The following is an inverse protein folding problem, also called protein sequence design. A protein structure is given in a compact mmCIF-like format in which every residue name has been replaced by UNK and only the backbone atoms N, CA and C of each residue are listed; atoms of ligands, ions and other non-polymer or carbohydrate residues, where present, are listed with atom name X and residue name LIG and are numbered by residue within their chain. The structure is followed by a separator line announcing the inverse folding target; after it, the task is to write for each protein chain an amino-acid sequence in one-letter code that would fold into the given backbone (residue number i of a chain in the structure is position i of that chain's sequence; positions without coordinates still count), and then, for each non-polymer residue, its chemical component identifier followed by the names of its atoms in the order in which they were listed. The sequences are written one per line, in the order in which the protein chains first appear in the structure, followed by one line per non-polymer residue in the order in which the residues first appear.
data_IF_767228968726
#
_entry.id   IF_767228968726
#
_cell.length_a   1.000
_cell.length_b   1.000
_cell.length_c   1.000
_cell.angle_alpha   90.00
_cell.angle_beta   90.00
_cell.angle_gamma   90.00
#
_symmetry.space_group_name_H-M   'P 1'
#
loop_
_entity.id
_entity.type
_entity.pdbx_description
1 polymer ?
#
# COMPACT_ATOMS: atom_id res chain seq x y z
N UNK A 1 -3.75 -6.23 -69.85
CA UNK A 1 -3.24 -6.69 -68.40
C UNK A 1 -3.20 -5.33 -67.27
N UNK A 2 -4.40 -6.67 -66.67
CA UNK A 2 -4.86 -5.76 -64.97
C UNK A 2 -4.29 -6.12 -64.28
N UNK A 3 -3.45 -5.02 -63.42
CA UNK A 3 -2.61 -5.39 -62.47
C UNK A 3 -3.15 -4.92 -61.08
N UNK A 4 -4.05 -6.02 -60.87
CA UNK A 4 -4.48 -5.75 -59.62
C UNK A 4 -4.00 -5.27 -58.42
N UNK A 5 -3.91 -3.91 -58.14
CA UNK A 5 -3.49 -3.54 -56.59
C UNK A 5 -4.21 -3.67 -55.58
N UNK A 6 -3.92 -4.75 -54.88
CA UNK A 6 -4.72 -5.00 -53.28
C UNK A 6 -3.80 -4.01 -52.10
N UNK A 7 -4.77 -2.68 -51.97
CA UNK A 7 -4.09 -2.48 -50.76
C UNK A 7 -4.31 -3.41 -49.31
N UNK A 8 -3.59 -3.87 -49.12
CA UNK A 8 -3.95 -4.71 -47.30
C UNK A 8 -4.16 -3.08 -46.75
N UNK A 9 -5.62 -2.77 -46.46
CA UNK A 9 -5.88 -1.70 -45.64
C UNK A 9 -5.32 -2.58 -44.06
N UNK A 10 -4.34 -2.08 -43.28
CA UNK A 10 -3.62 -2.09 -42.30
C UNK A 10 -4.47 -1.38 -41.12
N UNK A 11 -5.52 -1.99 -41.12
CA UNK A 11 -6.63 -1.93 -39.58
C UNK A 11 -5.55 -1.33 -38.05
N UNK A 12 -4.97 -0.91 -37.68
CA UNK A 12 -4.46 -0.29 -36.62
C UNK A 12 -5.30 0.52 -35.44
N UNK A 13 -5.76 -0.96 -34.48
CA UNK A 13 -6.53 -0.61 -34.04
C UNK A 13 -5.67 -0.46 -32.69
N UNK A 14 -6.63 1.04 -32.09
CA UNK A 14 -5.94 2.03 -31.04
C UNK A 14 -5.85 0.64 -29.64
N UNK A 15 -4.77 0.21 -29.45
CA UNK A 15 -4.15 0.05 -28.33
C UNK A 15 -4.67 0.94 -26.90
N UNK A 16 -5.54 0.52 -26.65
CA UNK A 16 -6.72 1.18 -25.67
C UNK A 16 -6.28 0.78 -24.44
N UNK A 17 -4.83 2.01 -24.13
CA UNK A 17 -4.28 1.42 -22.72
C UNK A 17 -4.97 1.93 -21.19
N UNK A 18 -5.52 0.88 -21.17
CA UNK A 18 -6.42 0.67 -19.82
C UNK A 18 -5.15 1.21 -18.86
N UNK A 19 -5.31 2.19 -18.84
CA UNK A 19 -4.92 2.78 -17.00
C UNK A 19 -5.84 2.03 -15.98
N UNK A 20 -5.38 1.16 -15.56
CA UNK A 20 -5.74 0.43 -14.35
C UNK A 20 -6.21 1.95 -13.22
N UNK A 21 -7.47 1.61 -13.06
CA UNK A 21 -8.36 2.36 -12.66
C UNK A 21 -7.50 2.26 -10.84
N UNK A 22 -7.05 2.75 -10.84
CA UNK A 22 -6.15 3.04 -9.24
C UNK A 22 -7.81 3.40 -8.26
N UNK A 23 -7.91 2.09 -8.10
CA UNK A 23 -9.37 2.04 -7.47
C UNK A 23 -8.78 3.13 -6.01
N UNK A 24 -9.68 4.34 -6.42
CA UNK A 24 -9.33 5.20 -4.78
C UNK A 24 -9.35 4.62 -3.21
N UNK A 25 -8.61 4.08 -2.62
CA UNK A 25 -8.94 3.85 -1.29
C UNK A 25 -9.40 4.59 -0.44
N UNK A 26 -10.36 5.45 -1.21
CA UNK A 26 -11.27 6.49 -0.12
C UNK A 26 -12.21 5.44 0.17
N UNK A 27 -12.87 4.46 -0.58
CA UNK A 27 -13.75 3.77 0.09
C UNK A 27 -13.51 2.64 1.56
N UNK A 28 -12.66 2.70 1.57
CA UNK A 28 -12.26 1.61 2.85
C UNK A 28 -12.32 2.48 4.31
N UNK A 29 -12.76 1.68 5.05
CA UNK A 29 -12.11 2.17 6.45
C UNK A 29 -10.97 1.95 6.63
N UNK A 30 -10.23 2.77 7.73
CA UNK A 30 -9.13 2.54 8.51
C UNK A 30 -9.12 1.19 8.79
N UNK A 31 -10.08 0.09 9.52
CA UNK A 31 -9.60 -1.08 9.50
C UNK A 31 -9.65 -1.62 8.49
N UNK A 32 -10.80 -1.92 7.40
CA UNK A 32 -9.58 -2.55 5.89
C UNK A 32 -8.67 -2.11 5.63
N UNK A 33 -8.80 -0.45 5.75
CA UNK A 33 -7.17 -0.22 5.09
C UNK A 33 -5.81 -1.36 6.13
N UNK A 34 -5.89 -1.19 7.27
CA UNK A 34 -4.75 -2.06 8.32
C UNK A 34 -5.15 -3.45 8.09
N UNK A 35 -6.05 -4.15 7.65
CA UNK A 35 -6.38 -5.24 7.39
C UNK A 35 -5.61 -5.74 6.40
N UNK A 36 -5.62 -4.81 5.07
CA UNK A 36 -5.29 -4.99 4.35
C UNK A 36 -3.52 -5.03 3.74
N UNK A 37 -3.35 -3.94 4.34
CA UNK A 37 -1.73 -3.41 4.38
C UNK A 37 -0.54 -3.63 5.04
N UNK A 38 -1.48 -3.70 6.69
CA UNK A 38 -0.46 -3.93 7.89
C UNK A 38 -0.64 -4.78 8.52
N UNK A 39 -1.46 -5.44 8.51
CA UNK A 39 -2.07 -6.75 9.15
C UNK A 39 -0.76 -7.98 8.89
N UNK A 40 -0.51 -8.11 8.15
CA UNK A 40 0.70 -8.81 7.48
C UNK A 40 1.91 -9.18 8.27
N UNK A 41 2.52 -7.83 8.73
CA UNK A 41 3.36 -7.57 10.31
C UNK A 41 2.88 -7.33 11.25
N UNK A 42 1.74 -6.83 11.30
CA UNK A 42 1.24 -6.27 12.99
C UNK A 42 0.37 -6.92 13.46
N UNK A 43 0.00 -7.86 12.46
CA UNK A 43 -1.46 -8.91 13.03
C UNK A 43 -2.71 -8.30 13.05
N UNK A 44 -3.92 -9.37 12.63
CA UNK A 44 -5.13 -8.72 12.72
C UNK A 44 -5.77 -8.06 13.93
N UNK A 45 -5.13 -7.90 15.01
CA UNK A 45 -5.21 -7.20 16.63
C UNK A 45 -4.10 -6.59 16.91
N UNK A 46 -3.42 -6.23 16.00
CA UNK A 46 -2.12 -5.44 16.34
C UNK A 46 -0.97 -5.67 17.30
N UNK A 47 -1.01 -7.04 17.55
CA UNK A 47 -0.16 -7.08 18.50
C UNK A 47 1.25 -7.39 17.98
N UNK A 48 1.60 -7.21 16.94
CA UNK A 48 2.89 -7.48 16.10
C UNK A 48 3.63 -9.29 15.69
N UNK A 49 2.11 -9.85 15.62
CA UNK A 49 2.51 -11.27 15.62
C UNK A 49 1.49 -11.53 14.19
N UNK A 50 1.46 -10.90 13.35
CA UNK A 50 1.83 -10.72 11.83
C UNK A 50 1.99 -12.13 11.44
N UNK A 51 1.87 -12.52 10.11
CA UNK A 51 2.53 -14.29 9.39
C UNK A 51 4.00 -13.89 9.17
N UNK A 52 4.08 -12.95 8.66
CA UNK A 52 5.30 -12.37 7.85
C UNK A 52 6.60 -12.28 9.38
N UNK A 53 5.52 -11.34 10.30
CA UNK A 53 6.97 -11.09 12.02
C UNK A 53 7.77 -11.79 11.87
N UNK A 54 7.75 -13.28 12.04
CA UNK A 54 8.99 -14.11 11.99
C UNK A 54 10.26 -14.24 11.42
N UNK A 55 9.80 -13.97 10.12
CA UNK A 55 10.37 -13.63 9.27
C UNK A 55 11.71 -11.90 8.85
N UNK A 56 11.08 -11.32 9.73
CA UNK A 56 11.65 -10.30 9.76
C UNK A 56 12.92 -9.89 10.88
N UNK A 57 14.29 -9.22 10.86
CA UNK A 57 14.58 -8.72 11.51
C UNK A 57 14.60 -7.72 12.16
N UNK A 58 13.39 -7.51 12.43
CA UNK A 58 13.27 -6.33 13.73
C UNK A 58 11.93 -6.93 14.20
N UNK A 59 11.76 -6.11 15.29
CA UNK A 59 10.60 -6.44 16.43
C UNK A 59 9.58 -5.57 15.59
N UNK A 60 8.43 -6.77 15.15
CA UNK A 60 7.38 -5.80 15.18
C UNK A 60 6.68 -5.53 16.71
N UNK A 61 6.51 -3.98 16.75
CA UNK A 61 5.49 -3.66 18.21
C UNK A 61 4.23 -3.53 18.09
N UNK A 62 4.00 -3.98 19.57
CA UNK A 62 2.58 -4.40 19.37
C UNK A 62 1.93 -3.08 20.01
N UNK A 63 1.06 -2.46 18.94
CA UNK A 63 -0.07 -1.58 18.00
C UNK A 63 -1.28 -1.30 19.71
N UNK A 64 -1.26 -1.86 20.42
CA UNK A 64 -2.14 -2.24 21.42
C UNK A 64 -1.81 -1.32 22.48
N UNK A 65 -0.27 -1.18 22.84
CA UNK A 65 0.22 -0.48 23.60
C UNK A 65 0.26 1.09 23.75
N UNK A 66 0.18 1.76 22.72
CA UNK A 66 0.64 2.75 22.18
C UNK A 66 0.20 3.90 22.88
N UNK A 67 -1.01 4.05 23.78
CA UNK A 67 -1.53 4.95 24.33
C UNK A 67 -0.86 4.64 25.61
N UNK A 68 -0.67 3.32 26.47
CA UNK A 68 -0.08 3.14 27.33
C UNK A 68 1.52 3.97 27.38
N UNK A 69 2.03 3.69 26.60
CA UNK A 69 3.54 3.99 26.18
C UNK A 69 3.95 5.65 26.00
N UNK A 70 2.14 6.22 25.50
CA UNK A 70 2.43 7.38 25.36
C UNK A 70 1.90 8.26 26.77
N UNK A 71 1.65 8.03 27.58
CA UNK A 71 1.46 8.99 28.88
C UNK A 71 0.01 8.35 28.78
N UNK A 72 -0.67 7.33 28.30
CA UNK A 72 -2.25 6.91 28.30
C UNK A 72 -3.29 8.03 27.70
N UNK A 73 -2.38 8.65 26.61
CA UNK A 73 -3.11 9.14 25.25
C UNK A 73 -2.46 8.17 23.91
N UNK A 74 -3.47 8.26 22.97
CA UNK A 74 -2.79 7.79 21.83
C UNK A 74 -2.65 8.89 20.56
N UNK A 75 -1.46 8.69 20.40
CA UNK A 75 0.08 9.24 19.83
C UNK A 75 -0.92 9.48 17.87
N UNK A 76 -1.80 9.98 17.68
CA UNK A 76 -2.12 10.09 16.38
C UNK A 76 -1.40 11.05 15.38
N UNK A 77 -0.86 11.90 16.20
CA UNK A 77 -0.43 12.56 14.69
C UNK A 77 1.01 11.79 14.95
N UNK A 78 1.60 11.09 15.44
CA UNK A 78 2.59 10.87 15.87
C UNK A 78 2.93 9.48 14.82
N UNK A 79 1.35 8.33 14.65
CA UNK A 79 1.27 7.98 13.96
C UNK A 79 1.02 7.95 12.92
N UNK A 80 0.38 8.80 12.11
CA UNK A 80 0.28 9.50 10.69
C UNK A 80 1.05 9.66 10.15
N UNK A 81 2.31 10.55 10.63
CA UNK A 81 3.63 10.57 10.01
C UNK A 81 4.59 9.60 10.15
N UNK A 82 4.36 8.28 11.53
CA UNK A 82 4.82 6.89 10.96
C UNK A 82 3.95 6.19 9.34
N UNK A 83 3.50 6.23 9.41
CA UNK A 83 2.57 5.68 8.10
C UNK A 83 2.60 6.09 6.79
N UNK A 84 2.58 7.70 6.47
CA UNK A 84 2.81 8.69 5.53
C UNK A 84 4.14 8.86 4.82
N UNK A 85 5.14 8.28 6.04
CA UNK A 85 6.37 8.41 5.56
C UNK A 85 7.20 10.27 6.35
N UNK A 86 6.28 10.70 6.75
CA UNK A 86 7.68 12.10 6.93
C UNK A 86 8.20 11.77 8.31
N UNK A 87 7.68 10.72 9.09
CA UNK A 87 8.81 9.94 9.89
C UNK A 87 9.61 8.72 9.15
N UNK A 88 10.84 8.62 9.22
CA UNK A 88 11.49 7.96 8.38
C UNK A 88 11.44 6.29 9.13
N UNK A 89 10.53 5.41 9.16
CA UNK A 89 10.71 3.98 9.48
C UNK A 89 11.41 2.95 8.48
N UNK A 90 12.34 2.35 8.23
CA UNK A 90 13.11 1.66 7.39
C UNK A 90 11.60 0.39 6.62
N UNK A 91 10.86 0.08 7.78
CA UNK A 91 9.82 -1.12 7.22
C UNK A 91 8.64 -0.52 6.78
N UNK A 92 9.00 0.68 6.42
CA UNK A 92 7.41 1.75 6.39
C UNK A 92 8.13 2.72 4.97
N UNK A 93 9.18 2.70 4.78
CA UNK A 93 9.35 3.21 3.20
C UNK A 93 9.72 4.72 3.61
N UNK A 94 9.87 5.80 3.19
CA UNK A 94 9.84 7.12 2.83
C UNK A 94 8.92 7.94 1.91
N UNK A 95 8.95 9.14 2.08
CA UNK A 95 8.46 9.98 1.23
C UNK A 95 9.36 10.67 -0.07
N UNK A 96 8.87 10.79 -1.57
CA UNK A 96 7.83 10.21 -1.73
C UNK A 96 8.22 8.72 -2.26
N UNK A 97 7.00 8.06 -2.29
CA UNK A 97 7.40 6.56 -3.04
C UNK A 97 7.62 6.21 -4.26
N UNK A 98 9.29 5.70 -4.67
CA UNK A 98 9.56 5.62 -6.23
C UNK A 98 8.02 4.72 -6.85
N UNK A 99 7.88 5.76 -7.84
CA UNK A 99 6.92 4.98 -8.93
C UNK A 99 8.07 3.92 -9.88
#
# INVERSE_FOLDING_TARGET
MIRNWLFAALLALPAASQAADVEAFTDYSGAQLFDRFCASCHGSLGFGDGPVAPSLKVMIPDLTELSKRSGGRFPDERVQEIIDGRAVLPAHGTRPMPV
#
